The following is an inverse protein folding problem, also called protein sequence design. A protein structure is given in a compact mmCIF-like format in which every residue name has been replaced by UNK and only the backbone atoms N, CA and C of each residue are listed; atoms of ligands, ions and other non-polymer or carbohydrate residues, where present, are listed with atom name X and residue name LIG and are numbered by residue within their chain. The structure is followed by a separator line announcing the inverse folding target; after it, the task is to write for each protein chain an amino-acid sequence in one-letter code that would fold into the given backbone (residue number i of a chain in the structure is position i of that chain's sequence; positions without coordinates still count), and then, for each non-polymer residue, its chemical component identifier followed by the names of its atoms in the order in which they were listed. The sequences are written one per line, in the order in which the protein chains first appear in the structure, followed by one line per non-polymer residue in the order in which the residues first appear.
data_IF_028632970226
#
_entry.id   IF_028632970226
#
_cell.length_a   1.000
_cell.length_b   1.000
_cell.length_c   1.000
_cell.angle_alpha   90.00
_cell.angle_beta   90.00
_cell.angle_gamma   90.00
#
_symmetry.space_group_name_H-M   'P 1'
#
loop_
_entity.id
_entity.type
_entity.pdbx_description
1 polymer ?
#
# COMPACT_ATOMS: atom_id res chain seq x y z
N UNK A 1 -2.58 21.98 26.73
CA UNK A 1 -2.90 21.63 25.47
C UNK A 1 -1.73 20.47 25.04
N UNK A 2 -1.59 19.45 25.20
CA UNK A 2 -0.32 18.44 23.81
C UNK A 2 -0.34 18.78 22.67
N UNK A 3 0.75 19.44 22.44
CA UNK A 3 0.95 20.05 21.24
C UNK A 3 0.55 18.90 19.63
N UNK A 4 0.12 19.77 18.90
CA UNK A 4 -0.53 18.69 17.53
C UNK A 4 0.20 17.70 17.36
N UNK A 5 1.81 17.59 17.33
CA UNK A 5 2.50 16.81 17.17
C UNK A 5 2.30 15.67 18.11
N UNK A 6 2.46 15.80 19.57
CA UNK A 6 2.26 14.27 20.34
C UNK A 6 0.49 13.97 19.83
N UNK A 7 -0.10 14.36 19.73
CA UNK A 7 -1.51 13.57 19.45
C UNK A 7 -1.28 12.80 18.14
N UNK A 8 -0.75 13.20 17.18
CA UNK A 8 -0.19 12.51 15.70
C UNK A 8 0.28 11.14 15.77
N UNK A 9 1.39 11.28 16.83
CA UNK A 9 2.02 9.97 17.34
C UNK A 9 1.37 9.32 18.09
N UNK A 10 0.60 9.38 18.80
CA UNK A 10 -0.56 8.83 19.81
C UNK A 10 -1.56 7.86 18.50
N UNK A 11 -2.72 8.76 18.09
CA UNK A 11 -2.95 8.14 16.98
C UNK A 11 -2.64 7.58 15.77
N UNK A 12 -1.44 8.04 15.20
CA UNK A 12 -0.36 6.94 13.99
C UNK A 12 -0.23 5.77 14.92
N UNK A 13 0.33 5.41 15.91
CA UNK A 13 0.61 4.41 16.67
C UNK A 13 -0.69 2.87 16.41
N UNK A 14 -1.31 3.98 17.10
CA UNK A 14 -3.18 3.25 17.85
C UNK A 14 -3.35 2.69 15.99
N UNK A 15 -3.67 3.42 14.97
CA UNK A 15 -4.03 2.97 13.70
C UNK A 15 -2.77 1.87 13.05
N UNK A 16 -2.04 2.24 13.23
CA UNK A 16 -1.08 1.20 12.84
C UNK A 16 -0.80 0.05 13.44
N UNK A 17 -1.03 -0.38 14.72
CA UNK A 17 -1.25 -1.51 14.94
C UNK A 17 -2.76 -1.87 14.80
N UNK A 18 -3.90 -0.92 14.64
CA UNK A 18 -4.72 -1.82 14.37
C UNK A 18 -4.76 -2.39 13.20
N UNK A 19 -3.88 -1.59 12.11
CA UNK A 19 -3.41 -2.14 10.37
C UNK A 19 -3.05 -3.49 10.54
N UNK A 20 -1.86 -3.77 11.36
CA UNK A 20 -1.37 -4.96 11.74
C UNK A 20 -2.47 -5.85 11.94
N UNK A 21 -3.08 -5.75 13.15
CA UNK A 21 -4.02 -6.42 13.74
C UNK A 21 -4.79 -6.99 12.46
N UNK A 22 -5.26 -6.06 11.74
CA UNK A 22 -6.38 -6.21 10.59
C UNK A 22 -5.80 -6.94 9.42
N UNK A 23 -4.23 -6.90 9.59
CA UNK A 23 -3.54 -7.82 8.10
C UNK A 23 -3.74 -9.37 8.38
N UNK A 24 -3.54 -9.47 10.00
CA UNK A 24 -3.46 -11.16 10.32
C UNK A 24 -4.96 -11.66 10.34
N UNK A 25 -5.50 -10.38 10.77
CA UNK A 25 -7.23 -11.16 10.98
C UNK A 25 -7.38 -11.53 10.06
N UNK A 26 -7.69 -10.76 8.65
CA UNK A 26 -7.92 -11.53 7.42
C UNK A 26 -7.42 -13.02 7.10
N UNK A 27 -6.58 -13.19 6.58
CA UNK A 27 -5.79 -14.47 6.36
C UNK A 27 -6.17 -15.84 7.57
N UNK A 28 -6.25 -15.39 8.96
CA UNK A 28 -6.86 -16.38 9.98
C UNK A 28 -7.91 -16.59 9.71
N UNK A 29 -9.31 -15.57 9.26
CA UNK A 29 -10.59 -15.81 9.49
C UNK A 29 -10.82 -16.41 8.04
N UNK A 30 -10.11 -16.38 6.70
CA UNK A 30 -10.44 -16.98 5.85
C UNK A 30 -9.78 -17.93 6.15
N UNK A 31 -9.06 -18.86 6.23
CA UNK A 31 -8.25 -20.09 6.94
C UNK A 31 -8.95 -20.86 8.04
N UNK A 32 -9.68 -19.70 8.79
CA UNK A 32 -10.71 -20.99 9.40
C UNK A 32 -11.95 -20.87 9.01
N UNK A 33 -12.89 -20.21 8.16
CA UNK A 33 -13.98 -20.40 7.05
C UNK A 33 -13.54 -21.27 6.56
N UNK A 34 -12.87 -21.66 5.33
CA UNK A 34 -12.34 -21.71 4.31
C UNK A 34 -12.31 -23.39 4.86
N UNK A 35 -11.32 -23.97 6.07
CA UNK A 35 -10.96 -24.62 6.79
C UNK A 35 -9.11 -25.30 6.15
N UNK A 36 -8.84 -24.00 5.14
CA UNK A 36 -7.77 -24.22 4.31
C UNK A 36 -6.46 -23.41 5.16
N UNK A 37 -5.87 -24.36 5.86
CA UNK A 37 -4.98 -23.82 6.33
C UNK A 37 -3.80 -24.44 6.08
N UNK A 38 -3.10 -22.98 6.21
CA UNK A 38 -1.50 -23.32 5.14
C UNK A 38 -0.67 -24.42 5.70
N UNK A 39 -0.33 -25.22 5.19
CA UNK A 39 1.33 -26.23 6.13
C UNK A 39 2.46 -25.12 6.45
N UNK A 40 2.78 -25.37 7.37
CA UNK A 40 3.90 -24.25 8.38
C UNK A 40 5.02 -24.45 7.51
N UNK A 41 5.09 -25.56 6.52
CA UNK A 41 6.46 -25.33 5.83
C UNK A 41 6.26 -24.58 4.04
N UNK A 42 5.00 -24.51 4.04
CA UNK A 42 4.73 -23.85 3.05
C UNK A 42 4.65 -22.28 3.19
N UNK A 43 4.00 -22.16 4.39
CA UNK A 43 3.69 -20.78 4.34
C UNK A 43 5.39 -19.63 5.11
N UNK A 44 6.17 -20.48 5.36
CA UNK A 44 8.23 -20.53 5.58
C UNK A 44 8.59 -19.91 3.98
N UNK A 45 8.11 -21.05 3.06
CA UNK A 45 8.91 -21.24 2.00
C UNK A 45 7.86 -19.54 1.35
N UNK A 46 6.68 -19.55 1.32
CA UNK A 46 5.99 -18.32 0.77
C UNK A 46 7.14 -17.15 1.42
N UNK A 47 6.90 -17.18 2.89
CA UNK A 47 6.88 -16.10 3.53
C UNK A 47 8.93 -15.21 3.16
N UNK A 48 9.78 -16.62 2.97
CA UNK A 48 11.02 -16.36 2.61
C UNK A 48 10.89 -16.02 1.03
N UNK A 49 10.30 -15.91 0.21
CA UNK A 49 10.03 -16.22 -1.43
C UNK A 49 10.11 -14.31 -1.60
N UNK A 50 9.29 -13.49 -0.88
CA UNK A 50 8.93 -12.07 -0.65
C UNK A 50 9.59 -10.98 0.72
N UNK A 51 9.63 -11.84 1.77
CA UNK A 51 9.86 -11.06 2.97
C UNK A 51 11.26 -10.46 2.88
N UNK A 52 12.45 -10.80 2.16
CA UNK A 52 13.68 -10.50 2.34
C UNK A 52 13.35 -8.67 1.73
N UNK A 53 12.46 -9.22 0.38
CA UNK A 53 12.28 -7.50 -0.78
C UNK A 53 11.86 -6.85 -0.02
N UNK A 54 10.50 -7.00 0.44
CA UNK A 54 9.57 -6.08 1.22
C UNK A 54 9.73 -5.86 2.62
N UNK A 55 10.61 -6.63 3.01
CA UNK A 55 11.14 -5.94 4.67
C UNK A 55 12.30 -4.77 4.54
N UNK A 56 13.49 -5.11 3.37
CA UNK A 56 14.26 -4.26 2.67
C UNK A 56 13.57 -2.75 2.38
N UNK A 57 12.56 -2.80 0.99
CA UNK A 57 11.77 -1.96 0.53
C UNK A 57 11.14 -1.19 1.52
N UNK A 58 10.29 -1.64 2.08
CA UNK A 58 9.91 -0.97 3.10
C UNK A 58 10.74 -0.28 4.29
N UNK A 59 11.75 -0.98 5.05
CA UNK A 59 12.74 0.09 5.72
C UNK A 59 13.20 1.03 5.20
N UNK A 60 13.57 0.97 4.00
CA UNK A 60 14.15 1.99 3.05
C UNK A 60 13.19 3.25 2.59
N UNK A 61 11.95 2.78 2.56
CA UNK A 61 10.48 3.29 2.18
C UNK A 61 10.60 4.56 2.96
N UNK A 62 10.27 3.48 4.78
CA UNK A 62 9.97 4.16 6.09
C UNK A 62 11.02 5.58 6.14
N UNK A 63 12.38 4.57 6.39
CA UNK A 63 13.52 5.85 6.47
C UNK A 63 13.29 6.90 5.49
N UNK A 64 13.28 6.68 4.00
CA UNK A 64 13.25 7.82 2.83
C UNK A 64 11.91 8.96 3.81
N UNK A 65 10.94 8.30 3.31
CA UNK A 65 9.66 9.30 3.42
C UNK A 65 9.27 9.61 4.63
N UNK A 66 9.83 9.22 5.76
CA UNK A 66 9.10 10.33 7.02
C UNK A 66 9.64 11.17 7.41
N UNK A 67 10.89 11.43 6.51
CA UNK A 67 11.41 12.91 6.86
C UNK A 67 11.10 13.97 5.93
N UNK A 68 10.73 13.38 4.77
CA UNK A 68 9.60 13.95 3.61
C UNK A 68 8.12 14.53 3.37
N UNK A 69 7.58 13.27 4.10
CA UNK A 69 6.49 13.72 4.60
C UNK A 69 5.79 14.14 5.85
N UNK A 70 6.38 14.10 6.75
CA UNK A 70 6.26 14.37 8.19
C UNK A 70 5.32 13.19 9.00
N UNK A 71 5.02 13.51 9.93
CA UNK A 71 4.69 12.43 11.17
C UNK A 71 3.25 12.21 10.44
N UNK A 72 1.96 13.10 10.39
CA UNK A 72 0.92 12.89 10.03
C UNK A 72 0.92 12.43 8.45
N UNK A 73 1.67 12.43 7.47
CA UNK A 73 1.76 11.67 5.99
C UNK A 73 2.22 10.50 6.12
N UNK A 74 3.26 10.31 7.26
CA UNK A 74 4.01 8.97 7.14
C UNK A 74 2.80 7.69 7.96
N UNK A 75 2.22 8.37 8.82
CA UNK A 75 1.26 7.12 9.57
C UNK A 75 0.30 7.21 8.24
N UNK A 76 -0.31 8.05 8.35
CA UNK A 76 -1.17 7.65 6.87
C UNK A 76 -1.30 7.25 6.15
N UNK A 77 0.32 7.33 5.17
CA UNK A 77 0.37 6.81 4.17
C UNK A 77 0.74 5.33 4.29
N UNK A 78 1.84 4.83 5.41
CA UNK A 78 2.07 3.37 5.24
C UNK A 78 0.78 2.75 5.79
N UNK A 79 -0.49 3.21 6.40
CA UNK A 79 -1.78 2.65 6.54
C UNK A 79 -2.41 2.41 5.46
N UNK A 80 -2.26 3.50 4.45
CA UNK A 80 -3.31 3.38 3.20
C UNK A 80 -2.76 2.62 2.26
N UNK A 81 -1.14 2.66 2.40
CA UNK A 81 -0.49 1.99 1.32
C UNK A 81 -0.19 2.73 0.18
N UNK A 82 0.55 2.37 -0.59
CA UNK A 82 1.06 2.88 -2.12
C UNK A 82 1.61 3.95 -2.38
N UNK A 83 2.73 3.98 -1.41
CA UNK A 83 3.64 5.23 -1.05
C UNK A 83 3.78 5.72 -2.28
N UNK A 84 4.91 4.93 -2.63
CA UNK A 84 6.05 5.07 -3.97
C UNK A 84 5.39 6.00 -5.03
N UNK A 85 4.32 5.12 -5.57
CA UNK A 85 3.69 5.00 -6.85
C UNK A 85 2.36 6.51 -7.00
N UNK A 86 2.02 6.78 -5.79
CA UNK A 86 0.79 7.51 -5.80
C UNK A 86 1.25 8.73 -4.59
N UNK A 87 1.10 8.09 -2.97
CA UNK A 87 0.96 8.73 -1.99
C UNK A 87 2.37 10.08 -2.02
N UNK A 88 3.67 9.44 -2.13
CA UNK A 88 4.74 10.95 -2.27
C UNK A 88 4.39 11.15 -3.73
N UNK A 89 4.53 11.37 -4.63
CA UNK A 89 3.83 11.64 -5.86
C UNK A 89 2.78 13.33 -5.47
N UNK A 90 2.13 12.91 -5.16
CA UNK A 90 0.81 13.67 -4.72
C UNK A 90 0.89 14.49 -3.51
N UNK A 91 1.78 14.28 -2.66
CA UNK A 91 2.37 15.64 -1.58
C UNK A 91 3.41 16.40 -2.03
N UNK A 92 3.92 15.45 -2.59
CA UNK A 92 5.39 16.40 -3.04
C UNK A 92 4.72 17.31 -3.78
N UNK A 93 3.86 17.09 -5.35
CA UNK A 93 2.86 17.86 -6.28
C UNK A 93 1.92 19.01 -5.44
N UNK A 94 1.45 18.52 -4.55
CA UNK A 94 0.87 19.67 -3.66
C UNK A 94 1.77 20.72 -2.37
N UNK A 95 3.06 20.15 -2.31
CA UNK A 95 3.90 20.84 -1.33
C UNK A 95 4.39 21.77 -2.88
N UNK A 96 4.51 21.73 -4.02
CA UNK A 96 5.03 22.19 -4.77
C UNK A 96 3.83 23.49 -5.39
N UNK A 97 2.59 23.01 -5.98
CA UNK A 97 1.80 24.20 -6.27
C UNK A 97 1.54 25.22 -4.70
N UNK A 98 1.58 24.68 -3.53
CA UNK A 98 1.47 25.54 -2.20
C UNK A 98 2.53 26.13 -2.27
N UNK A 99 4.01 25.99 -2.62
CA UNK A 99 5.02 26.77 -2.11
C UNK A 99 5.67 26.49 -1.14
N UNK A 100 5.54 25.62 -0.36
CA UNK A 100 5.83 25.41 0.68
C UNK A 100 7.15 23.47 0.51
N UNK A 101 7.87 23.87 1.68
CA UNK A 101 9.51 22.92 1.68
C UNK A 101 9.24 21.51 2.47
N UNK A 102 9.27 20.60 1.98
CA UNK A 102 9.06 19.51 2.51
C UNK A 102 10.04 19.46 4.21
N UNK A 103 9.53 18.35 5.26
CA UNK A 103 10.38 18.60 6.83
C UNK A 103 9.98 20.14 7.24
N UNK A 104 9.10 20.83 6.63
CA UNK A 104 8.57 22.51 7.56
C UNK A 104 6.89 21.67 8.45
N UNK A 105 6.62 22.65 9.16
CA UNK A 105 5.55 22.36 9.87
C UNK A 105 4.11 22.74 8.75
N UNK A 106 4.92 23.29 7.87
CA UNK A 106 3.58 23.56 6.92
C UNK A 106 3.50 23.22 5.61
N UNK A 107 4.69 22.22 5.39
CA UNK A 107 4.83 21.41 4.57
C UNK A 107 4.43 19.88 4.91
N UNK A 108 4.28 19.43 6.24
CA UNK A 108 3.81 18.20 7.11
C UNK A 108 2.16 18.75 6.47
N UNK A 109 1.75 19.58 7.04
CA UNK A 109 -0.23 19.90 6.89
C UNK A 109 -0.69 19.37 5.71
N UNK A 110 0.19 19.93 4.69
CA UNK A 110 0.01 20.13 3.25
C UNK A 110 0.03 18.44 3.17
N UNK A 111 1.22 17.66 3.04
CA UNK A 111 1.53 16.15 3.42
C UNK A 111 -0.06 15.59 3.79
N UNK A 112 -0.08 16.16 4.61
CA UNK A 112 -1.20 14.89 5.62
C UNK A 112 -2.19 15.40 4.99
N UNK A 113 -2.96 16.24 4.55
CA UNK A 113 -4.13 16.84 3.64
C UNK A 113 -4.02 16.02 2.50
N UNK A 114 -3.27 15.94 1.32
CA UNK A 114 -2.99 15.79 0.26
C UNK A 114 -2.73 13.80 0.61
N UNK A 115 -2.53 13.68 1.22
CA UNK A 115 -2.26 11.93 1.29
C UNK A 115 -3.38 11.64 1.98
N UNK A 116 -4.72 12.47 2.85
CA UNK A 116 -6.02 11.95 3.00
C UNK A 116 -6.61 11.77 2.21
N UNK A 117 -7.00 13.07 0.94
CA UNK A 117 -7.58 13.08 0.13
C UNK A 117 -7.59 12.17 -0.73
N UNK A 118 -5.93 11.65 -0.85
CA UNK A 118 -5.79 10.75 -2.11
C UNK A 118 -6.19 9.33 -1.20
N UNK A 119 -6.30 8.80 -0.55
CA UNK A 119 -6.48 7.86 0.16
C UNK A 119 -7.96 8.00 -0.21
N UNK A 120 -8.89 8.65 0.43
CA UNK A 120 -10.33 8.38 0.32
C UNK A 120 -10.96 8.17 -0.86
N UNK A 121 -9.96 8.89 -2.05
CA UNK A 121 -10.31 9.11 -3.95
C UNK A 121 -10.22 7.48 -4.16
N UNK A 122 -8.81 7.18 -3.56
CA UNK A 122 -8.52 5.79 -4.04
C UNK A 122 -9.71 4.55 -3.22
N UNK A 123 -9.82 4.87 -2.32
CA UNK A 123 -10.83 3.93 -1.28
C UNK A 123 -12.13 4.29 -2.26
N UNK A 124 -13.05 5.07 -2.78
CA UNK A 124 -13.67 5.63 -3.02
C UNK A 124 -13.80 4.62 -4.98
N UNK A 125 -12.77 4.50 -5.50
CA UNK A 125 -12.99 4.38 -6.62
C UNK A 125 -12.46 2.79 -6.14
N UNK A 126 -11.46 2.02 -5.70
CA UNK A 126 -11.63 0.68 -5.38
C UNK A 126 -12.58 -0.36 -4.74
N UNK A 127 -13.60 1.16 -4.24
CA UNK A 127 -14.84 0.13 -3.60
C UNK A 127 -16.07 0.11 -4.96
N UNK A 128 -16.24 1.24 -5.57
CA UNK A 128 -17.17 1.10 -6.58
C UNK A 128 -16.36 0.79 -7.94
N UNK A 129 -14.79 -0.22 -8.24
CA UNK A 129 -14.80 -0.80 -8.78
C UNK A 129 -15.13 -2.63 -8.05
N UNK A 130 -14.95 -3.01 -6.85
CA UNK A 130 -15.30 -3.94 -6.35
C UNK A 130 -16.81 -4.31 -6.21
N UNK A 131 -17.79 -2.99 -6.30
CA UNK A 131 -19.47 -3.15 -6.57
C UNK A 131 -19.32 -3.79 -7.98
N UNK A 132 -18.80 -2.91 -9.08
CA UNK A 132 -19.13 -3.89 -10.59
C UNK A 132 -18.20 -4.78 -10.98
N UNK A 133 -17.53 -4.96 -10.36
CA UNK A 133 -17.34 -6.55 -10.48
C UNK A 133 -18.35 -7.42 -10.39
N UNK A 134 -19.17 -7.50 -9.59
CA UNK A 134 -20.11 -8.29 -9.53
C UNK A 134 -21.16 -8.60 -10.49
N UNK A 135 -20.98 -6.98 -11.66
CA UNK A 135 -22.06 -7.16 -12.80
C UNK A 135 -21.05 -7.72 -13.88
N UNK A 136 -19.95 -7.98 -14.00
CA UNK A 136 -18.88 -8.20 -14.68
C UNK A 136 -18.12 -9.81 -14.59
N UNK A 137 -18.68 -10.36 -13.44
CA UNK A 137 -18.19 -11.85 -13.43
C UNK A 137 -18.94 -12.68 -14.81
N UNK A 138 -19.82 -12.72 -15.07
CA UNK A 138 -20.35 -13.31 -16.70
C UNK A 138 -19.69 -13.41 -17.61
N UNK A 139 -18.71 -11.97 -17.03
CA UNK A 139 -17.62 -11.50 -18.93
C UNK A 139 -16.54 -12.27 -18.68
N UNK A 140 -16.16 -12.23 -17.31
CA UNK A 140 -14.76 -12.86 -16.24
C UNK A 140 -14.81 -14.36 -17.01
N UNK A 141 -15.61 -14.56 -16.52
CA UNK A 141 -15.89 -16.51 -16.48
C UNK A 141 -16.14 -16.89 -17.54
N UNK A 142 -16.16 -16.34 -18.55
CA UNK A 142 -16.52 -16.27 -20.43
C UNK A 142 -14.69 -17.65 -20.38
N UNK A 143 -15.25 -18.53 -21.18
CA UNK A 143 -14.29 -19.37 -21.04
C UNK A 143 -13.24 -19.22 -22.21
N UNK A 144 -13.28 -17.79 -23.12
CA UNK A 144 -12.45 -17.01 -23.90
C UNK A 144 -11.60 -16.45 -23.26
N UNK A 145 -12.02 -15.73 -21.86
CA UNK A 145 -10.95 -14.91 -20.90
C UNK A 145 -10.27 -15.94 -19.80
N UNK A 146 -10.57 -17.61 -19.82
CA UNK A 146 -9.91 -18.54 -19.02
C UNK A 146 -8.93 -19.05 -18.99
N UNK A 147 -7.67 -18.68 -19.93
CA UNK A 147 -6.34 -18.87 -21.00
C UNK A 147 -5.61 -17.42 -20.09
N UNK A 148 -6.14 -16.50 -19.87
CA UNK A 148 -6.15 -15.28 -19.37
C UNK A 148 -5.94 -15.63 -17.58
N UNK A 149 -6.99 -16.11 -17.35
CA UNK A 149 -6.82 -16.09 -15.64
C UNK A 149 -5.99 -17.31 -15.58
N UNK A 150 -5.52 -18.24 -16.43
CA UNK A 150 -4.34 -19.16 -16.17
C UNK A 150 -3.43 -18.53 -16.00
N UNK A 151 -3.50 -17.26 -16.39
CA UNK A 151 -1.30 -16.78 -16.70
C UNK A 151 -1.55 -15.29 -15.70
N UNK A 152 -2.40 -15.18 -14.58
CA UNK A 152 -2.67 -13.76 -14.32
C UNK A 152 -0.97 -13.81 -13.55
N UNK A 153 -0.29 -15.26 -12.83
CA UNK A 153 0.54 -14.78 -11.61
C UNK A 153 1.83 -14.97 -12.73
N UNK A 154 2.40 -15.18 -13.80
CA UNK A 154 2.97 -15.00 -14.61
C UNK A 154 3.26 -13.64 -15.65
N UNK A 155 2.11 -12.97 -15.43
CA UNK A 155 1.66 -11.70 -16.16
C UNK A 155 2.33 -10.73 -14.93
N UNK A 156 1.17 -10.93 -13.83
CA UNK A 156 1.99 -9.92 -13.10
C UNK A 156 3.09 -10.06 -12.28
N UNK A 157 4.11 -11.12 -11.99
CA UNK A 157 5.64 -10.93 -11.72
C UNK A 157 6.38 -10.83 -12.66
N UNK A 158 5.65 -10.91 -14.24
CA UNK A 158 6.74 -10.64 -15.17
C UNK A 158 6.89 -9.20 -15.33
N UNK A 159 5.38 -8.27 -15.45
CA UNK A 159 5.20 -6.70 -15.40
C UNK A 159 6.27 -6.11 -14.36
N UNK A 160 6.28 -7.05 -13.51
CA UNK A 160 7.13 -6.64 -11.86
C UNK A 160 8.59 -6.40 -11.98
N UNK A 161 8.55 -7.69 -12.33
CA UNK A 161 10.25 -8.03 -13.36
C UNK A 161 10.71 -7.00 -14.16
N UNK A 162 10.15 -6.54 -15.49
CA UNK A 162 10.46 -5.81 -16.30
C UNK A 162 10.58 -4.28 -15.80
N UNK A 163 9.77 -3.70 -14.56
CA UNK A 163 9.51 -2.63 -14.40
C UNK A 163 11.00 -2.38 -13.59
N UNK A 164 11.55 -3.45 -12.81
CA UNK A 164 12.72 -3.11 -12.09
C UNK A 164 13.96 -3.26 -12.95
N UNK A 165 13.97 -4.60 -13.67
CA UNK A 165 15.02 -4.36 -14.49
C UNK A 165 15.46 -3.14 -15.49
N UNK A 166 14.28 -2.79 -16.35
CA UNK A 166 14.44 -1.78 -17.30
C UNK A 166 14.89 -0.65 -16.52
N UNK A 167 14.34 -0.05 -15.29
CA UNK A 167 14.92 1.12 -14.22
C UNK A 167 16.52 0.87 -13.83
N UNK A 168 16.51 -0.25 -14.42
CA UNK A 168 18.33 -0.36 -13.42
C UNK A 168 18.72 -0.89 -14.31
N UNK A 169 18.73 -0.91 -15.83
CA UNK A 169 19.77 -1.72 -16.56
C UNK A 169 21.09 -1.38 -16.67
N UNK A 170 21.52 -1.62 -15.43
CA UNK A 170 23.50 -1.41 -15.22
C UNK A 170 23.57 -3.14 -15.11
N UNK A 171 23.74 -3.90 -16.21
CA UNK A 171 24.72 -4.38 -17.10
C UNK A 171 25.26 -3.89 -18.17
#
# INVERSE_FOLDING_TARGET
MKKYSEKIHVWGRIWCSLAIVMFILYPLAASIYYGAWPSPMSLLKGLLGVAPIFWTVGAIEALTFSPMLGSGGSYLGFVTGNLTNLKVPCALSAMEVAKVKPGTEKGELISTISIAVSSIVTTVIIFVGVLLLSQLQPILESEVLAPAFANILPSLFGALAVVFISKNWKI
#
